data_IF_924220188324
#
_entry.id   IF_924220188324
#
_cell.length_a   1.000
_cell.length_b   1.000
_cell.length_c   1.000
_cell.angle_alpha   90.00
_cell.angle_beta   90.00
_cell.angle_gamma   90.00
#
_symmetry.space_group_name_H-M   'P 1'
#
loop_
_entity.id
_entity.type
_entity.pdbx_description
1 polymer ?
#
# COMPACT_ATOMS: atom_id res chain seq x y z
N UNK A 1 14.37 10.68 -10.03
CA UNK A 1 13.16 10.26 -8.73
C UNK A 1 12.69 10.69 -8.13
N UNK A 2 13.05 12.34 -7.60
CA UNK A 2 11.99 13.22 -6.72
C UNK A 2 10.67 12.81 -7.46
N UNK A 3 10.23 12.88 -8.99
CA UNK A 3 9.02 12.71 -9.41
C UNK A 3 8.11 11.64 -9.09
N UNK A 4 8.95 10.05 -8.81
CA UNK A 4 8.19 9.01 -8.91
C UNK A 4 7.87 8.88 -7.29
N UNK A 5 8.82 9.06 -6.12
CA UNK A 5 8.48 9.01 -5.28
C UNK A 5 7.45 9.23 -4.53
N UNK A 6 6.35 9.97 -5.04
CA UNK A 6 4.94 10.09 -4.37
C UNK A 6 4.07 9.17 -4.73
N UNK A 7 4.35 8.22 -6.47
CA UNK A 7 3.64 7.23 -6.32
C UNK A 7 4.35 5.90 -5.97
N UNK A 8 5.44 6.15 -5.19
CA UNK A 8 5.73 4.74 -4.43
C UNK A 8 6.01 5.23 -2.89
N UNK A 9 5.16 5.78 -2.09
CA UNK A 9 5.38 5.94 -0.89
C UNK A 9 3.68 5.52 -0.21
N UNK A 10 3.62 4.74 0.78
CA UNK A 10 2.79 4.67 1.62
C UNK A 10 2.42 6.33 2.14
N UNK A 11 1.25 6.51 2.07
CA UNK A 11 0.78 8.09 2.97
C UNK A 11 0.73 7.37 4.74
N UNK A 12 0.30 6.05 4.89
CA UNK A 12 0.05 5.48 6.31
C UNK A 12 1.02 5.92 7.43
N UNK A 13 2.46 5.51 6.44
CA UNK A 13 3.68 5.70 7.19
C UNK A 13 4.83 6.56 6.86
N UNK A 14 4.12 7.07 5.82
CA UNK A 14 5.30 8.14 5.17
C UNK A 14 6.65 7.37 3.88
N UNK A 15 6.96 6.20 4.33
CA UNK A 15 8.07 5.37 3.67
C UNK A 15 8.31 4.85 2.46
N UNK A 16 8.69 4.31 1.95
CA UNK A 16 8.39 3.36 0.63
C UNK A 16 7.11 2.31 0.91
N UNK A 17 6.51 1.97 -0.12
CA UNK A 17 5.53 0.95 0.07
C UNK A 17 6.09 -0.62 0.37
N UNK A 18 5.71 -1.22 1.32
CA UNK A 18 6.33 -2.78 1.84
C UNK A 18 5.10 -3.53 1.61
N UNK A 19 5.53 -4.65 1.17
CA UNK A 19 4.57 -5.68 0.89
C UNK A 19 3.04 -4.66 0.10
N UNK A 20 3.34 -4.32 -0.35
CA UNK A 20 2.58 -3.50 -1.69
C UNK A 20 0.99 -3.68 -1.47
N UNK A 21 0.04 -2.83 -1.37
CA UNK A 21 -1.47 -3.96 -0.69
C UNK A 21 -2.47 -2.82 -1.26
N UNK A 22 -3.09 -3.29 -2.42
CA UNK A 22 -4.67 -2.20 -3.27
C UNK A 22 -5.69 -2.27 -2.48
N UNK A 23 -6.34 -1.58 -2.90
CA UNK A 23 -7.54 -1.76 -2.60
C UNK A 23 -8.31 -2.06 -3.70
N UNK A 24 -9.03 -2.54 -3.91
CA UNK A 24 -9.78 -3.31 -5.13
C UNK A 24 -10.89 -1.71 -5.82
N UNK A 25 -10.95 -1.41 -5.06
CA UNK A 25 -12.66 -0.67 -5.52
C UNK A 25 -12.13 0.81 -6.13
N UNK A 26 -11.16 1.04 -4.96
CA UNK A 26 -10.21 2.83 -5.94
C UNK A 26 -9.08 2.68 -5.96
N UNK A 27 -8.12 1.71 -6.24
CA UNK A 27 -6.75 1.33 -6.74
C UNK A 27 -5.49 1.63 -5.96
N UNK A 28 -5.86 2.56 -4.85
CA UNK A 28 -5.23 2.97 -3.66
C UNK A 28 -4.33 2.25 -3.25
N UNK A 29 -2.72 2.13 -2.79
CA UNK A 29 -2.26 1.51 -2.45
C UNK A 29 -1.34 2.13 -1.06
N UNK A 30 -1.32 0.99 -0.40
CA UNK A 30 -0.35 0.73 0.72
C UNK A 30 0.23 -0.18 1.36
N UNK A 31 0.97 -0.28 2.34
CA UNK A 31 1.70 -1.54 3.15
C UNK A 31 1.01 -2.37 3.37
N UNK A 32 1.06 -3.53 3.51
CA UNK A 32 0.07 -4.58 4.34
C UNK A 32 -0.44 -4.13 5.21
N UNK A 33 0.41 -4.35 6.32
CA UNK A 33 1.07 -4.00 7.83
C UNK A 33 -0.07 -2.55 7.93
N UNK A 34 0.68 -1.77 7.18
CA UNK A 34 -0.30 -0.35 7.04
C UNK A 34 -1.75 -0.39 6.95
N UNK A 35 -2.11 -0.56 6.12
CA UNK A 35 -3.39 -1.22 5.47
C UNK A 35 -4.58 -1.85 6.16
N UNK A 36 -3.97 -3.32 6.81
CA UNK A 36 -4.49 -4.01 7.65
C UNK A 36 -4.92 -3.55 8.82
N UNK A 37 -3.80 -2.24 9.84
CA UNK A 37 -4.36 -2.05 11.31
C UNK A 37 -5.43 -1.24 10.99
N UNK A 38 -5.04 0.06 10.00
CA UNK A 38 -6.30 0.89 9.61
C UNK A 38 -7.37 0.34 9.42
N UNK A 39 -7.39 -0.78 8.72
CA UNK A 39 -8.45 -1.26 8.48
C UNK A 39 -9.56 -1.92 9.94
N UNK A 40 -8.59 -2.38 11.02
CA UNK A 40 -9.22 -2.89 12.31
C UNK A 40 -10.35 -2.07 12.76
N UNK A 41 -10.70 -0.69 12.12
CA UNK A 41 -11.19 0.63 12.70
C UNK A 41 -11.84 1.15 11.84
N UNK A 42 -11.80 1.03 10.55
CA UNK A 42 -12.63 1.83 9.45
C UNK A 42 -12.92 0.97 8.30
N UNK A 43 -13.62 0.90 7.64
CA UNK A 43 -14.07 0.39 6.68
C UNK A 43 -13.96 1.37 5.21
N UNK A 44 -13.36 2.47 5.07
CA UNK A 44 -13.18 3.29 3.99
C UNK A 44 -11.84 3.46 3.46
N UNK A 45 -11.41 3.76 2.13
CA UNK A 45 -10.51 4.14 1.74
C UNK A 45 -9.89 5.44 2.84
N UNK A 46 -8.51 5.58 3.00
CA UNK A 46 -7.38 6.25 3.97
C UNK A 46 -7.46 7.38 3.04
N UNK A 47 -7.70 7.63 1.87
CA UNK A 47 -7.11 8.42 0.74
C UNK A 47 -8.53 9.35 -0.02
N UNK A 48 -9.63 8.57 -0.66
CA UNK A 48 -10.60 8.95 -0.74
C UNK A 48 -11.80 8.46 -0.61
N UNK A 49 -12.28 7.70 0.74
CA UNK A 49 -13.28 7.49 1.38
C UNK A 49 -14.05 6.84 0.59
N UNK A 50 -13.96 6.24 -0.06
CA UNK A 50 -14.52 5.28 -0.54
C UNK A 50 -14.54 3.98 0.22
N UNK A 51 -15.33 3.39 0.17
CA UNK A 51 -16.09 2.02 0.87
C UNK A 51 -15.22 0.63 0.10
N UNK A 52 -14.62 0.40 1.05
CA UNK A 52 -13.03 -0.70 0.68
C UNK A 52 -14.54 -2.28 0.08
N UNK A 53 -15.07 -2.52 1.27
CA UNK A 53 -15.97 -3.72 0.78
C UNK A 53 -17.26 -3.33 2.02
N UNK A 54 -18.15 -4.22 1.00
CA UNK A 54 -19.62 -4.03 1.73
C UNK A 54 -19.89 -4.92 3.34
N UNK A 55 -18.92 -5.96 3.89
CA UNK A 55 -18.99 -7.01 4.73
C UNK A 55 -17.51 -6.73 5.57
N UNK A 56 -16.61 -7.24 4.62
CA UNK A 56 -15.35 -7.47 5.62
C UNK A 56 -14.51 -6.65 4.68
N UNK A 57 -13.89 -5.52 5.00
CA UNK A 57 -12.78 -4.36 4.10
C UNK A 57 -11.24 -5.26 3.82
N UNK A 58 -11.26 -6.86 4.74
CA UNK A 58 -9.97 -7.26 4.31
C UNK A 58 -10.26 -8.14 3.00
N UNK A 59 -11.17 -8.59 2.76
CA UNK A 59 -11.83 -9.09 1.51
C UNK A 59 -11.60 -7.97 0.30
N UNK A 60 -11.50 -6.66 0.37
CA UNK A 60 -11.57 -5.37 -0.15
C UNK A 60 -10.23 -5.32 -0.92
N UNK A 61 -9.23 -5.97 -0.81
CA UNK A 61 -7.55 -5.52 -0.36
C UNK A 61 -6.68 -6.83 -1.24
N UNK A 62 -5.72 -6.73 -2.20
CA UNK A 62 -5.30 -7.51 -3.07
C UNK A 62 -3.44 -7.01 -2.62
N UNK A 63 -2.75 -8.48 -2.64
CA UNK A 63 -1.44 -8.03 -2.93
C UNK A 63 -0.94 -7.38 -4.40
N UNK A 64 -0.74 -6.58 -4.67
CA UNK A 64 0.18 -5.59 -5.60
C UNK A 64 1.39 -5.93 -5.88
N UNK A 65 1.99 -7.25 -6.07
CA UNK A 65 3.32 -8.17 -6.64
C UNK A 65 4.05 -6.74 -7.88
N UNK A 66 3.31 -6.85 -8.50
CA UNK A 66 3.77 -5.83 -9.83
C UNK A 66 4.20 -4.52 -9.10
N UNK A 67 3.29 -3.96 -8.23
CA UNK A 67 3.64 -2.69 -7.98
C UNK A 67 4.83 -2.33 -7.18
N UNK A 68 4.58 -4.13 -5.58
CA UNK A 68 5.92 -4.05 -4.84
C UNK A 68 7.50 -4.68 -5.82
N UNK A 69 7.41 -5.49 -7.04
CA UNK A 69 8.73 -5.41 -7.76
C UNK A 69 9.53 -4.05 -8.22
N UNK A 70 8.37 -3.33 -8.56
CA UNK A 70 8.37 -1.76 -9.60
C UNK A 70 9.39 -1.27 -8.31
N UNK A 71 8.96 -1.04 -7.30
CA UNK A 71 9.35 -0.17 -5.91
C UNK A 71 10.76 -0.69 -5.75
N UNK A 72 10.79 -2.53 -5.41
CA UNK A 72 12.55 -2.95 -5.03
C UNK A 72 13.12 -2.22 -6.81
N UNK A 73 12.98 -2.39 -8.12
CA UNK A 73 13.75 -2.19 -9.18
C UNK A 73 13.81 -0.75 -9.01
N UNK A 74 13.18 0.49 -8.57
CA UNK A 74 13.23 1.97 -9.09
C UNK A 74 14.18 2.11 -7.71
N UNK A 75 13.92 1.99 -6.58
CA UNK A 75 14.40 2.30 -5.04
C UNK A 75 16.04 1.58 -4.99
N UNK A 76 16.85 2.23 -4.97
CA UNK A 76 18.24 1.45 -4.82
C UNK A 76 17.99 1.44 -3.08
N UNK A 77 18.92 0.12 -3.13
CA UNK A 77 18.90 -0.63 -1.76
C UNK A 77 17.83 -0.97 -0.66
N UNK A 78 16.54 -0.71 -1.24
CA UNK A 78 15.38 -0.98 -0.49
C UNK A 78 15.25 -2.36 -0.02
N UNK A 79 15.33 -2.88 -0.74
CA UNK A 79 15.40 -4.48 -0.82
C UNK A 79 16.26 -5.03 0.26
N UNK A 80 17.23 -4.46 0.72
CA UNK A 80 18.50 -4.82 1.14
C UNK A 80 18.02 -4.55 2.94
N UNK A 81 17.29 -3.24 2.78
CA UNK A 81 17.40 -2.74 4.08
C UNK A 81 15.84 -3.55 4.82
N UNK A 82 15.54 -5.07 4.19
CA UNK A 82 14.52 -5.50 4.96
C UNK A 82 14.86 -7.13 5.12
N UNK A 83 16.42 -7.38 4.76
CA UNK A 83 16.42 -8.57 5.20
C UNK A 83 18.00 -8.62 6.31
N UNK A 84 17.37 -7.41 7.20
CA UNK A 84 18.12 -7.37 8.44
C UNK A 84 17.24 -7.38 9.51
#
# INVERSE_FOLDING_TARGET
>A
LRDVNANLCCVLCSGYLVDATTIIECLHTFCRSCILRYLESSDTCPVCDASVHPADPTMGIKADKTLQALVYKIVPGLYQSKSR
#
